data_IF_628421637596
#
_entry.id   IF_628421637596
#
_cell.length_a   1.000
_cell.length_b   1.000
_cell.length_c   1.000
_cell.angle_alpha   90.00
_cell.angle_beta   90.00
_cell.angle_gamma   90.00
#
_symmetry.space_group_name_H-M   'P 1'
#
loop_
_entity.id
_entity.type
_entity.pdbx_description
1 polymer ?
#
# COMPACT_ATOMS: atom_id res chain seq x y z
N UNK A 1 -29.92 -42.06 -7.06
CA UNK A 1 -29.09 -40.95 -6.18
C UNK A 1 -27.68 -41.62 -6.57
N UNK A 2 -27.35 -40.42 -7.96
CA UNK A 2 -25.84 -41.11 -7.76
C UNK A 2 -24.71 -39.69 -7.09
N UNK A 3 -23.73 -40.48 -6.60
CA UNK A 3 -22.91 -40.06 -5.69
C UNK A 3 -22.15 -39.30 -6.55
N UNK A 4 -21.49 -38.19 -6.75
CA UNK A 4 -20.52 -37.32 -7.67
C UNK A 4 -19.43 -38.02 -6.81
N UNK A 5 -18.26 -38.36 -7.09
CA UNK A 5 -17.00 -38.56 -6.96
C UNK A 5 -16.30 -37.31 -7.23
N UNK A 6 -16.06 -36.42 -5.76
CA UNK A 6 -15.15 -35.12 -6.08
C UNK A 6 -13.82 -35.51 -6.00
N UNK A 7 -12.69 -35.55 -6.65
CA UNK A 7 -11.04 -36.18 -6.22
C UNK A 7 -10.69 -35.14 -5.67
N UNK A 8 -10.38 -35.53 -3.84
CA UNK A 8 -9.99 -34.50 -3.05
C UNK A 8 -8.55 -33.73 -3.85
N UNK A 9 -8.11 -34.49 -4.51
CA UNK A 9 -6.94 -33.99 -5.67
C UNK A 9 -7.12 -32.75 -5.95
N UNK A 10 -8.67 -32.05 -6.81
CA UNK A 10 -8.77 -30.71 -6.95
C UNK A 10 -9.10 -30.10 -6.17
N UNK A 11 -9.26 -29.88 -5.04
CA UNK A 11 -9.77 -29.31 -3.69
C UNK A 11 -8.26 -28.80 -2.80
N UNK A 12 -7.29 -29.14 -3.55
CA UNK A 12 -5.52 -28.90 -3.17
C UNK A 12 -5.34 -27.18 -3.64
N UNK A 13 -4.78 -26.31 -2.58
CA UNK A 13 -5.05 -25.25 -3.09
C UNK A 13 -3.19 -25.28 -3.77
N UNK A 14 -2.66 -24.90 -4.79
CA UNK A 14 -1.60 -25.20 -5.42
C UNK A 14 -0.42 -25.25 -4.45
N UNK A 15 0.35 -26.31 -4.28
CA UNK A 15 0.79 -26.98 -2.38
C UNK A 15 2.30 -27.22 -3.44
N UNK A 16 2.85 -26.31 -2.64
CA UNK A 16 4.28 -26.61 -2.11
C UNK A 16 5.12 -25.74 -3.51
N UNK A 17 5.50 -26.86 -4.77
CA UNK A 17 5.89 -26.32 -5.54
C UNK A 17 5.59 -25.38 -6.31
N UNK A 18 5.12 -24.45 -6.30
CA UNK A 18 4.60 -22.89 -6.86
C UNK A 18 5.03 -21.77 -5.63
N UNK A 19 5.71 -22.30 -4.58
CA UNK A 19 6.27 -21.81 -3.39
C UNK A 19 7.84 -22.12 -3.59
N UNK A 20 8.43 -23.22 -4.69
CA UNK A 20 9.67 -23.70 -4.23
C UNK A 20 10.01 -23.00 -5.98
N UNK A 21 9.33 -22.59 -6.95
CA UNK A 21 9.68 -21.66 -8.05
C UNK A 21 9.90 -20.50 -7.42
N UNK A 22 9.36 -19.91 -6.19
CA UNK A 22 9.86 -18.32 -6.05
C UNK A 22 10.96 -18.23 -5.42
N UNK A 23 11.45 -19.39 -4.55
CA UNK A 23 12.73 -19.38 -4.26
C UNK A 23 13.64 -19.74 -4.67
N UNK A 24 13.41 -20.49 -6.35
CA UNK A 24 14.40 -21.31 -7.06
C UNK A 24 14.83 -20.06 -7.94
N UNK A 25 13.73 -18.62 -8.33
CA UNK A 25 13.83 -17.89 -9.36
C UNK A 25 14.64 -16.75 -8.49
N UNK A 26 13.85 -16.10 -7.30
CA UNK A 26 14.25 -15.39 -6.50
C UNK A 26 16.32 -15.03 -6.39
N UNK A 27 16.61 -16.73 -5.92
CA UNK A 27 17.76 -16.98 -5.16
C UNK A 27 18.96 -16.17 -6.52
N UNK A 28 18.50 -16.26 -7.35
CA UNK A 28 19.55 -16.36 -9.04
C UNK A 28 19.39 -15.07 -9.36
N UNK A 29 18.03 -13.77 -8.86
CA UNK A 29 18.03 -12.58 -9.79
C UNK A 29 19.30 -11.70 -8.97
N UNK A 30 19.93 -11.19 -9.93
CA UNK A 30 20.37 -10.05 -8.77
C UNK A 30 19.72 -8.69 -8.83
N UNK A 31 19.36 -8.61 -7.43
CA UNK A 31 18.70 -7.55 -6.76
C UNK A 31 19.17 -5.92 -7.41
N UNK A 32 20.48 -6.07 -7.97
CA UNK A 32 20.76 -4.40 -8.48
C UNK A 32 20.37 -4.06 -9.63
N UNK A 33 20.16 -5.41 -10.94
CA UNK A 33 19.49 -4.89 -12.12
C UNK A 33 18.38 -5.47 -12.48
N UNK A 34 17.55 -6.57 -11.89
CA UNK A 34 16.77 -7.37 -11.91
C UNK A 34 15.45 -6.77 -10.92
N UNK A 35 15.77 -5.47 -10.32
CA UNK A 35 15.18 -5.54 -8.55
C UNK A 35 12.88 -5.71 -9.34
N UNK A 36 13.04 -5.05 -10.96
CA UNK A 36 11.44 -5.11 -11.22
C UNK A 36 11.21 -6.72 -11.14
N UNK A 37 12.17 -7.54 -11.66
CA UNK A 37 11.41 -8.39 -11.41
C UNK A 37 11.54 -9.34 -10.40
N UNK A 38 11.99 -9.00 -9.50
CA UNK A 38 12.09 -9.81 -7.92
C UNK A 38 10.87 -9.24 -7.49
N UNK A 39 10.79 -7.95 -7.16
CA UNK A 39 9.42 -7.02 -7.26
C UNK A 39 7.94 -7.93 -7.98
N UNK A 40 8.25 -7.88 -9.21
CA UNK A 40 7.10 -8.73 -9.92
C UNK A 40 6.66 -10.33 -8.76
N UNK A 41 7.97 -10.92 -8.79
CA UNK A 41 7.85 -12.19 -8.72
C UNK A 41 7.18 -12.48 -7.13
N UNK A 42 7.80 -11.09 -5.99
CA UNK A 42 6.65 -11.13 -4.62
C UNK A 42 5.52 -10.89 -4.98
N UNK A 43 4.99 -10.15 -5.47
CA UNK A 43 3.66 -9.30 -5.80
C UNK A 43 2.72 -10.62 -6.31
N UNK A 44 3.17 -10.84 -7.59
CA UNK A 44 2.10 -11.92 -7.57
C UNK A 44 1.77 -13.19 -6.97
N UNK A 45 3.12 -13.43 -6.55
CA UNK A 45 3.01 -15.07 -5.48
C UNK A 45 3.55 -14.80 -4.13
N UNK A 46 3.98 -13.61 -3.53
CA UNK A 46 3.88 -13.28 -1.95
C UNK A 46 2.77 -13.24 -1.13
N UNK A 47 2.05 -12.16 -1.47
CA UNK A 47 0.76 -12.07 -0.41
C UNK A 47 -0.57 -12.61 -0.91
N UNK A 48 -1.02 -12.97 -0.03
CA UNK A 48 -2.55 -13.04 -0.17
C UNK A 48 -3.17 -11.84 -0.30
N UNK A 49 -4.67 -12.22 -1.09
CA UNK A 49 -5.35 -11.00 -1.36
C UNK A 49 -5.70 -10.54 -0.05
N UNK A 50 -5.97 -11.18 1.25
CA UNK A 50 -6.25 -10.99 2.42
C UNK A 50 -4.98 -10.12 2.92
N UNK A 51 -3.74 -10.51 3.00
CA UNK A 51 -2.65 -9.63 3.48
C UNK A 51 -2.61 -8.58 2.73
N UNK A 52 -2.49 -8.19 1.34
CA UNK A 52 -2.97 -7.25 0.64
C UNK A 52 -4.05 -5.93 1.23
N UNK A 53 -5.02 -6.45 1.55
CA UNK A 53 -5.92 -5.80 2.16
C UNK A 53 -5.47 -5.16 3.47
N UNK A 54 -4.78 -6.14 4.11
CA UNK A 54 -4.71 -5.67 5.99
C UNK A 54 -3.30 -4.04 5.21
N UNK A 55 -2.22 -4.94 4.51
CA UNK A 55 -1.39 -3.69 4.05
C UNK A 55 -2.19 -2.58 3.80
N UNK A 56 -2.96 -2.64 2.92
CA UNK A 56 -3.89 -1.08 2.45
C UNK A 56 -4.48 -0.40 3.29
N UNK A 57 -5.08 -1.37 4.27
CA UNK A 57 -5.87 -0.61 5.40
C UNK A 57 -4.63 0.44 6.43
N UNK A 58 -3.70 -0.43 6.57
CA UNK A 58 -2.73 0.02 7.67
C UNK A 58 -2.29 0.98 7.36
N UNK A 59 -1.57 1.26 5.83
CA UNK A 59 -1.01 2.46 5.04
C UNK A 59 -1.89 3.16 4.72
N UNK A 60 -3.03 3.58 4.59
CA UNK A 60 -4.21 4.24 4.41
C UNK A 60 -4.04 4.82 5.44
N UNK A 61 -5.01 4.42 6.85
CA UNK A 61 -4.98 4.94 8.26
C UNK A 61 -3.64 5.33 8.35
N UNK A 62 -1.75 5.03 8.11
CA UNK A 62 -0.80 5.49 8.27
C UNK A 62 -0.90 7.13 7.81
N UNK A 63 -1.67 6.77 6.13
CA UNK A 63 -1.18 8.40 5.46
C UNK A 63 -2.18 9.54 5.66
N UNK A 64 -3.65 8.91 6.34
CA UNK A 64 -4.88 10.05 7.31
C UNK A 64 -4.27 11.04 8.29
N UNK A 65 -2.89 10.26 8.93
CA UNK A 65 -2.69 11.27 9.80
C UNK A 65 -2.21 12.50 9.62
N UNK A 66 -1.32 12.38 8.27
CA UNK A 66 -1.22 14.24 7.47
C UNK A 66 -2.38 15.03 7.49
N UNK A 67 -2.70 16.03 7.67
CA UNK A 67 -3.73 16.85 7.53
C UNK A 67 -3.71 17.00 6.34
N UNK A 68 -3.01 17.08 5.09
CA UNK A 68 -2.84 17.32 3.62
C UNK A 68 -3.48 16.14 3.09
N UNK A 69 -2.91 14.51 3.45
CA UNK A 69 -3.51 13.03 3.68
C UNK A 69 -5.37 12.65 4.09
N UNK A 70 -5.25 13.16 5.24
CA UNK A 70 -6.95 13.23 5.59
C UNK A 70 -7.73 14.26 4.58
N UNK A 71 -7.37 15.31 4.29
CA UNK A 71 -8.45 16.12 3.78
C UNK A 71 -8.00 15.32 2.26
N UNK A 72 -6.74 15.33 1.30
CA UNK A 72 -7.22 14.85 0.11
C UNK A 72 -7.57 13.19 -0.06
N UNK A 73 -7.80 12.40 1.07
CA UNK A 73 -8.39 11.23 0.45
C UNK A 73 -10.00 10.73 0.81
N UNK A 74 -10.11 11.70 2.00
CA UNK A 74 -11.55 12.28 2.27
C UNK A 74 -12.45 13.37 1.22
N UNK A 75 -11.78 13.61 0.63
CA UNK A 75 -12.56 14.54 -0.67
C UNK A 75 -13.05 13.65 -1.67
N UNK A 76 -14.35 14.19 -1.98
CA UNK A 76 -15.29 13.12 -2.49
C UNK A 76 -16.04 11.92 -1.83
N UNK A 77 -15.54 11.92 -0.66
CA UNK A 77 -16.15 10.71 0.12
C UNK A 77 -15.98 9.43 -0.78
N UNK A 78 -14.98 9.13 -1.93
CA UNK A 78 -15.03 7.72 -2.39
C UNK A 78 -15.02 6.55 -1.64
N UNK A 79 -14.19 6.74 -0.29
CA UNK A 79 -13.97 5.54 0.92
C UNK A 79 -15.03 5.17 1.39
N UNK A 80 -15.70 6.20 1.83
CA UNK A 80 -16.62 6.10 2.76
C UNK A 80 -18.05 5.39 1.53
N UNK A 81 -17.79 5.59 0.31
CA UNK A 81 -19.25 5.14 -0.44
C UNK A 81 -18.80 4.30 -1.03
N UNK A 82 -17.39 3.83 -1.74
CA UNK A 82 -17.23 3.32 -2.58
C UNK A 82 -15.84 2.30 -2.18
N UNK A 83 -15.56 1.83 -0.94
CA UNK A 83 -14.31 1.53 -0.55
C UNK A 83 -13.98 0.01 -1.31
N UNK A 84 -15.05 -0.80 -1.47
CA UNK A 84 -14.29 -1.91 -2.25
C UNK A 84 -14.13 -1.75 -3.53
N UNK A 85 -14.60 -1.05 -4.50
CA UNK A 85 -14.14 -0.34 -5.90
C UNK A 85 -12.60 0.49 -5.61
N UNK A 86 -12.38 1.34 -4.79
CA UNK A 86 -11.78 1.92 -4.47
C UNK A 86 -10.16 0.97 -4.28
N UNK A 87 -11.09 -0.33 -3.01
CA UNK A 87 -9.07 -0.81 -2.99
C UNK A 87 -9.17 -1.78 -4.48
N UNK A 88 -10.10 -2.15 -4.97
CA UNK A 88 -9.52 -3.02 -6.72
C UNK A 88 -9.24 -2.29 -7.72
N UNK A 89 -9.25 -0.46 -7.30
CA UNK A 89 -8.96 0.10 -8.46
C UNK A 89 -7.22 0.12 -7.96
N UNK A 90 -7.49 0.71 -7.29
CA UNK A 90 -5.88 1.06 -6.45
C UNK A 90 -4.83 -0.22 -6.36
N UNK A 91 -5.33 -1.34 -5.95
CA UNK A 91 -4.85 -2.34 -5.85
C UNK A 91 -4.64 -2.87 -7.85
N UNK A 92 -5.54 -2.91 -8.76
CA UNK A 92 -5.33 -2.91 -10.13
C UNK A 92 -3.67 -1.66 -10.98
N UNK A 93 -4.27 -1.00 -10.06
CA UNK A 93 -3.06 0.43 -10.57
C UNK A 93 -1.59 -0.18 -10.27
N UNK A 94 -1.19 -0.33 -8.81
CA UNK A 94 -0.51 -0.68 -8.01
C UNK A 94 0.09 -2.19 -8.99
N UNK A 95 -0.36 -3.03 -9.16
CA UNK A 95 -0.36 -4.41 -10.22
C UNK A 95 0.38 -4.21 -11.49
N UNK A 96 -0.21 -3.32 -12.20
CA UNK A 96 0.28 -2.95 -13.56
C UNK A 96 1.22 -1.87 -13.67
N UNK A 97 2.08 -1.49 -12.49
CA UNK A 97 3.32 -0.80 -12.68
C UNK A 97 4.06 -2.02 -11.83
N UNK A 98 3.33 -2.85 -10.64
CA UNK A 98 4.93 -3.76 -11.14
C UNK A 98 4.50 -5.13 -12.15
N UNK A 99 3.90 -5.14 -12.92
CA UNK A 99 3.58 -5.72 -14.35
C UNK A 99 4.92 -5.15 -15.05
N UNK A 100 4.44 -4.06 -15.10
CA UNK A 100 5.34 -3.21 -16.42
C UNK A 100 6.61 -3.33 -16.23
N UNK A 101 7.01 -2.98 -14.91
CA UNK A 101 8.54 -2.68 -14.05
C UNK A 101 8.30 -1.06 -13.56
N UNK A 102 8.79 -0.56 -12.68
CA UNK A 102 9.19 0.36 -12.22
C UNK A 102 9.55 1.56 -13.16
N UNK A 103 10.73 1.53 -14.20
CA UNK A 103 11.21 2.28 -15.04
C UNK A 103 10.42 2.38 -16.16
N UNK A 104 9.37 1.20 -16.66
CA UNK A 104 8.33 1.82 -17.90
C UNK A 104 7.74 2.74 -18.55
N UNK A 105 7.69 2.88 -20.05
CA UNK A 105 7.07 4.13 -20.31
C UNK A 105 5.52 3.52 -19.87
N UNK A 106 5.14 2.00 -20.12
CA UNK A 106 3.36 1.95 -19.37
C UNK A 106 3.87 2.22 -18.09
N UNK A 107 4.45 1.96 -17.59
CA UNK A 107 4.35 2.51 -16.02
C UNK A 107 4.14 4.38 -15.87
N UNK A 108 4.90 4.84 -16.32
CA UNK A 108 5.03 6.56 -16.48
C UNK A 108 3.29 6.38 -16.97
N UNK A 109 3.18 6.17 -18.22
CA UNK A 109 1.73 6.17 -18.53
C UNK A 109 0.68 6.44 -17.67
N UNK A 110 0.69 5.03 -16.89
CA UNK A 110 -0.20 5.03 -15.90
C UNK A 110 -0.38 5.81 -14.69
N UNK A 111 0.97 5.79 -14.36
CA UNK A 111 0.93 6.75 -13.38
C UNK A 111 0.53 8.34 -14.01
N UNK A 112 0.97 8.72 -14.68
CA UNK A 112 0.40 10.08 -15.78
C UNK A 112 -1.18 10.00 -15.44
N UNK A 113 -2.47 9.08 -15.38
CA UNK A 113 -3.07 9.12 -15.34
C UNK A 113 -3.65 9.27 -13.68
N UNK A 114 -3.11 8.96 -12.73
CA UNK A 114 -3.26 9.29 -11.20
C UNK A 114 -2.51 10.30 -10.94
N UNK A 115 -1.50 10.97 -11.41
CA UNK A 115 -0.96 12.51 -11.76
C UNK A 115 -2.37 13.55 -11.71
N UNK A 116 -2.61 13.35 -13.08
CA UNK A 116 -4.33 14.06 -13.30
C UNK A 116 -5.46 14.16 -12.51
N UNK A 117 -5.77 12.46 -11.79
CA UNK A 117 -6.58 12.66 -10.39
C UNK A 117 -5.86 13.59 -9.55
N UNK A 118 -4.81 13.41 -9.14
CA UNK A 118 -4.42 14.05 -7.69
C UNK A 118 -4.62 16.00 -8.41
N UNK A 119 -4.29 15.99 -9.41
CA UNK A 119 -4.37 17.38 -10.05
C UNK A 119 -5.36 17.90 -9.68
N UNK A 120 -6.63 16.67 -10.22
CA UNK A 120 -7.75 17.24 -9.87
C UNK A 120 -8.72 17.60 -8.08
N UNK A 121 -7.81 16.66 -7.91
CA UNK A 121 -8.13 17.21 -6.13
C UNK A 121 -7.48 18.26 -5.33
N UNK A 122 -6.56 18.57 -5.96
CA UNK A 122 -5.90 19.56 -5.08
C UNK A 122 -6.48 21.08 -5.59
N UNK A 123 -7.06 21.04 -6.26
CA UNK A 123 -8.07 22.34 -7.31
C UNK A 123 -8.84 22.20 -5.95
N UNK A 124 -9.33 21.41 -5.52
CA UNK A 124 -10.40 21.75 -4.52
C UNK A 124 -9.32 21.48 -2.48
N UNK A 125 -8.70 21.41 -2.29
CA UNK A 125 -8.19 20.70 -1.26
C UNK A 125 -6.20 21.54 -1.21
N UNK A 126 -5.91 22.76 -1.92
CA UNK A 126 -5.19 23.21 -1.86
C UNK A 126 -3.92 22.62 -0.77
N UNK A 127 -2.57 22.64 -1.01
CA UNK A 127 -1.30 21.98 -0.35
C UNK A 127 -1.33 20.44 -0.36
N UNK A 128 -2.60 19.94 -0.93
CA UNK A 128 -2.19 18.52 -1.11
C UNK A 128 -1.40 17.91 -1.91
N UNK A 129 -0.62 17.06 -1.58
CA UNK A 129 0.60 16.60 -2.71
C UNK A 129 1.54 17.26 -2.65
N UNK A 130 1.83 18.38 -1.86
CA UNK A 130 2.66 19.48 -2.27
C UNK A 130 4.04 18.89 -1.88
N UNK A 131 4.11 18.15 -0.58
CA UNK A 131 5.06 17.68 0.38
C UNK A 131 5.38 16.31 -0.62
N UNK A 132 6.69 16.09 -1.08
CA UNK A 132 6.66 14.59 -1.37
C UNK A 132 6.68 13.53 -0.34
N UNK A 133 7.20 13.93 1.25
CA UNK A 133 7.25 12.99 1.88
C UNK A 133 5.92 12.10 2.15
N UNK A 134 4.96 13.03 1.90
CA UNK A 134 3.47 12.13 2.39
C UNK A 134 3.27 10.67 1.08
N UNK A 135 3.67 11.58 0.07
CA UNK A 135 3.42 10.63 -1.59
C UNK A 135 4.41 9.39 -1.25
N UNK A 136 5.77 9.91 -0.41
CA UNK A 136 6.37 8.54 -0.65
C UNK A 136 6.15 7.62 0.31
N UNK A 137 5.68 7.74 1.83
CA UNK A 137 5.18 7.34 2.61
C UNK A 137 3.91 5.85 1.79
N UNK A 138 3.54 6.03 1.52
CA UNK A 138 2.66 5.08 0.18
C UNK A 138 3.75 4.03 0.25
N UNK A 139 4.65 4.11 -1.07
CA UNK A 139 5.64 3.72 -1.32
C UNK A 139 6.46 2.59 0.01
N UNK A 140 6.99 3.23 0.68
CA UNK A 140 7.48 3.00 1.63
C UNK A 140 6.92 2.33 2.56
N UNK A 141 5.40 2.82 3.35
CA UNK A 141 4.72 1.68 4.05
C UNK A 141 4.19 -0.02 2.69
N UNK A 142 4.24 0.08 1.18
CA UNK A 142 3.64 -0.84 0.90
C UNK A 142 5.32 -1.88 0.78
N UNK A 143 6.53 -1.16 0.77
CA UNK A 143 8.09 -2.01 0.76
C UNK A 143 7.77 -2.49 1.91
N UNK A 144 7.65 -1.68 3.05
CA UNK A 144 8.05 -2.29 4.67
C UNK A 144 7.33 -2.75 5.04
N UNK A 145 5.83 -2.73 5.15
CA UNK A 145 4.48 -3.39 5.63
C UNK A 145 4.87 -4.90 5.62
N UNK A 146 5.52 -5.53 5.33
CA UNK A 146 5.86 -7.15 5.35
C UNK A 146 6.73 -7.49 6.61
N UNK A 147 8.01 -6.64 6.50
CA UNK A 147 9.05 -6.82 7.61
C UNK A 147 8.24 -6.04 9.24
N UNK A 148 7.08 -5.32 9.06
CA UNK A 148 6.54 -4.31 10.06
C UNK A 148 5.49 -5.66 10.45
N UNK A 149 5.17 -6.21 10.07
CA UNK A 149 4.03 -7.43 10.68
C UNK A 149 4.82 -8.52 11.25
N UNK A 150 6.04 -8.74 10.64
CA UNK A 150 7.08 -9.90 10.78
C UNK A 150 7.74 -9.50 12.57
N UNK A 151 8.12 -8.29 12.90
CA UNK A 151 8.18 -7.86 13.83
C UNK A 151 7.00 -7.55 14.83
N UNK A 152 6.19 -7.79 14.85
CA UNK A 152 4.57 -6.98 15.42
C UNK A 152 4.54 -8.77 15.80
N UNK A 153 4.54 -9.92 15.33
CA UNK A 153 4.22 -10.92 15.42
C UNK A 153 5.25 -12.12 16.19
N UNK A 154 6.57 -11.27 16.06
CA UNK A 154 7.74 -11.77 16.71
C UNK A 154 8.06 -13.74 15.51
N UNK A 155 7.88 -13.12 14.22
CA UNK A 155 8.39 -14.21 13.12
C UNK A 155 9.77 -14.41 13.27
N UNK A 156 10.07 -15.41 13.49
CA UNK A 156 11.52 -15.70 13.91
C UNK A 156 12.73 -15.96 12.11
N UNK A 157 11.49 -15.38 10.92
CA UNK A 157 12.33 -15.24 9.87
C UNK A 157 11.81 -14.16 9.26
N UNK A 158 13.32 -13.38 9.01
CA UNK A 158 13.14 -11.83 8.49
C UNK A 158 12.65 -11.73 6.88
N UNK A 159 12.58 -10.67 6.37
CA UNK A 159 12.92 -10.49 4.77
C UNK A 159 13.64 -10.92 4.21
N UNK A 160 13.31 -11.52 2.80
CA UNK A 160 14.53 -11.78 2.32
C UNK A 160 15.30 -10.89 1.74
N UNK A 161 17.14 -11.01 1.74
CA UNK A 161 17.87 -9.83 1.75
C UNK A 161 17.79 -9.08 0.34
N UNK A 162 17.20 -10.10 -0.53
CA UNK A 162 17.36 -9.73 -2.07
C UNK A 162 16.06 -8.84 -2.43
N UNK A 163 14.44 -9.20 -1.71
CA UNK A 163 13.53 -8.33 -1.29
C UNK A 163 13.87 -6.70 -0.96
N UNK A 164 14.52 -7.01 -0.03
CA UNK A 164 15.08 -5.50 0.71
C UNK A 164 15.99 -4.76 -0.54
N UNK A 165 17.21 -5.56 -0.44
CA UNK A 165 17.38 -4.94 -1.70
C UNK A 165 17.09 -4.07 -3.00
N UNK A 166 15.49 -4.81 -3.36
CA UNK A 166 15.22 -4.17 -4.75
C UNK A 166 14.04 -3.70 -4.48
N UNK A 167 13.55 -3.09 -3.33
CA UNK A 167 12.46 -2.46 -2.77
C UNK A 167 13.15 -0.96 -3.07
N UNK A 168 14.05 -0.21 -2.33
CA UNK A 168 14.31 0.77 -2.93
C UNK A 168 14.72 1.42 -4.25
N UNK A 169 15.15 0.89 -5.14
CA UNK A 169 15.17 0.93 -6.41
C UNK A 169 13.73 1.02 -7.10
N UNK A 170 12.86 -0.05 -6.87
CA UNK A 170 12.10 -0.37 -7.21
C UNK A 170 11.14 1.18 -7.26
N UNK A 171 10.92 1.51 -5.96
CA UNK A 171 9.94 2.51 -4.93
C UNK A 171 10.63 3.94 -5.67
N UNK A 172 12.10 4.20 -5.58
CA UNK A 172 12.38 5.39 -6.28
C UNK A 172 12.16 5.49 -7.50
N UNK A 173 12.01 4.58 -8.51
CA UNK A 173 11.75 4.46 -9.61
C UNK A 173 9.71 4.65 -10.00
N UNK A 174 9.17 3.85 -9.29
CA UNK A 174 8.17 4.35 -9.38
C UNK A 174 7.26 5.96 -9.00
N UNK A 175 7.70 6.64 -7.52
CA UNK A 175 7.70 7.59 -6.91
C UNK A 175 8.25 8.83 -7.97
N UNK A 176 9.63 8.50 -8.82
CA UNK A 176 9.80 9.47 -9.61
C UNK A 176 9.24 9.54 -11.05
N UNK A 177 7.95 9.02 -11.21
CA UNK A 177 7.01 9.38 -12.03
C UNK A 177 5.67 10.45 -11.13
N UNK A 178 5.77 9.84 -10.08
CA UNK A 178 4.51 11.50 -9.41
C UNK A 178 4.97 12.56 -9.59
N UNK A 179 4.44 13.66 -9.72
CA UNK A 179 4.66 15.23 -9.67
C UNK A 179 3.59 15.48 -8.30
N UNK A 180 4.63 16.61 -7.68
CA UNK A 180 3.69 17.41 -6.73
C UNK A 180 3.26 18.39 -6.91
N UNK A 181 2.43 19.26 -6.10
CA UNK A 181 1.76 20.31 -6.06
C UNK A 181 2.77 21.50 -6.03
N UNK A 182 2.72 22.87 -6.85
CA UNK A 182 1.85 22.66 -8.37
C UNK A 182 2.28 21.50 -9.42
N UNK A 183 1.98 21.24 -10.29
CA UNK A 183 2.38 20.16 -11.35
C UNK A 183 2.63 21.23 -12.66
N UNK A 184 4.29 21.98 -12.18
CA UNK A 184 4.41 22.73 -13.27
C UNK A 184 5.84 22.49 -13.86
N UNK A 185 5.88 20.55 -13.02
CA UNK A 185 7.12 19.37 -13.18
C UNK A 185 8.17 20.18 -12.42
N UNK A 186 8.67 20.43 -11.42
CA UNK A 186 9.47 21.22 -11.04
C UNK A 186 9.82 20.09 -10.25
N UNK A 187 8.80 19.35 -9.56
CA UNK A 187 9.46 18.38 -8.15
C UNK A 187 8.65 17.08 -8.21
N UNK A 188 9.29 16.11 -8.41
CA UNK A 188 8.85 14.77 -8.15
C UNK A 188 8.39 14.06 -6.44
N UNK A 189 8.20 12.81 -6.13
CA UNK A 189 8.25 12.12 -5.31
C UNK A 189 9.64 11.62 -5.07
N UNK A 190 9.82 11.20 -5.97
CA UNK A 190 11.75 10.61 -6.55
C UNK A 190 12.53 11.58 -5.67
N UNK A 191 12.68 12.22 -5.52
CA UNK A 191 13.67 13.47 -4.91
C UNK A 191 13.79 13.31 -3.29
N UNK A 192 14.77 12.65 -3.27
CA UNK A 192 15.93 12.64 -2.14
C UNK A 192 14.89 11.31 -1.25
N UNK A 193 14.66 10.38 -2.34
CA UNK A 193 14.24 8.58 -1.72
C UNK A 193 15.13 7.80 -0.51
N UNK A 194 14.41 7.27 -0.04
CA UNK A 194 15.38 6.25 0.82
C UNK A 194 15.75 5.11 -0.05
N UNK A 195 17.74 4.76 -0.09
CA UNK A 195 18.42 4.81 -1.37
C UNK A 195 18.63 3.46 -0.64
N UNK A 196 18.25 2.52 0.40
CA UNK A 196 18.36 1.51 1.05
C UNK A 196 17.20 1.23 1.73
N UNK A 197 17.44 -0.29 2.24
CA UNK A 197 16.33 -1.14 3.10
C UNK A 197 16.37 -0.05 4.75
N UNK A 198 17.67 0.56 5.11
CA UNK A 198 17.87 0.72 6.39
C UNK A 198 17.24 2.45 6.38
N UNK A 199 17.44 3.03 5.28
CA UNK A 199 16.29 4.29 4.93
C UNK A 199 15.13 4.27 5.03
N UNK A 200 14.64 3.23 3.90
CA UNK A 200 13.49 2.95 4.00
C UNK A 200 12.59 2.31 5.67
N UNK A 201 13.64 1.68 6.59
CA UNK A 201 12.75 1.57 7.99
C UNK A 201 12.80 2.51 8.25
N UNK A 202 13.49 3.53 8.54
CA UNK A 202 14.18 4.50 9.15
C UNK A 202 12.86 5.74 8.51
N UNK A 203 12.89 6.02 7.12
CA UNK A 203 11.17 7.03 6.84
C UNK A 203 10.09 6.61 7.38
N UNK A 204 9.95 5.02 7.24
CA UNK A 204 8.82 4.77 7.96
C UNK A 204 8.92 5.19 9.54
N UNK A 205 9.67 4.96 10.45
CA UNK A 205 9.47 5.38 11.84
C UNK A 205 9.70 6.68 12.12
N UNK A 206 9.86 7.33 10.93
CA UNK A 206 10.62 9.35 11.15
C UNK A 206 8.96 9.45 10.92
N UNK A 207 8.31 8.86 9.74
CA UNK A 207 7.05 9.31 9.47
C UNK A 207 6.34 9.50 10.62
N UNK A 208 6.25 7.97 11.45
CA UNK A 208 4.85 7.67 12.47
C UNK A 208 5.14 8.11 13.33
N UNK A 209 6.43 9.32 14.03
CA UNK A 209 7.08 9.98 15.00
C UNK A 209 6.66 11.04 14.70
N UNK A 210 6.02 11.53 13.79
CA UNK A 210 5.57 13.06 13.62
C UNK A 210 4.35 13.29 14.24
N UNK A 211 4.68 14.37 15.04
CA UNK A 211 2.64 14.86 15.83
C UNK A 211 2.48 15.47 15.04
N UNK A 212 1.41 14.81 13.69
CA UNK A 212 0.87 15.46 12.82
C UNK A 212 -0.64 15.88 13.36
N UNK A 213 -0.96 15.68 15.20
CA UNK A 213 -2.27 16.26 15.56
C UNK A 213 -1.75 17.34 15.93
N UNK A 214 -0.56 17.92 16.61
CA UNK A 214 -0.58 18.93 16.19
C UNK A 214 -0.26 19.71 15.35
N UNK A 215 -0.27 19.71 13.98
CA UNK A 215 -0.14 20.41 12.70
C UNK A 215 -1.85 20.17 12.59
N UNK A 216 -2.66 19.49 12.41
CA UNK A 216 -4.09 19.77 11.90
C UNK A 216 -5.34 20.51 12.84
N UNK A 217 -6.21 20.87 11.99
CA UNK A 217 -7.16 21.51 12.84
C UNK A 217 -8.08 20.48 13.40
N UNK A 218 -9.31 20.62 14.18
CA UNK A 218 -10.42 19.69 14.47
C UNK A 218 -10.82 18.95 13.39
N UNK A 219 -11.19 19.31 12.28
CA UNK A 219 -11.91 19.42 11.23
C UNK A 219 -10.95 18.54 10.17
N UNK A 220 -9.70 18.89 10.19
CA UNK A 220 -8.81 17.69 9.40
C UNK A 220 -8.73 16.94 10.32
N UNK A 221 -8.33 16.28 11.59
CA UNK A 221 -8.56 15.31 12.28
C UNK A 221 -9.87 14.24 12.56
N UNK A 222 -10.99 14.68 12.45
CA UNK A 222 -12.27 14.50 12.19
C UNK A 222 -12.23 13.87 10.53
N UNK A 223 -11.68 14.27 9.34
CA UNK A 223 -12.10 13.69 8.29
C UNK A 223 -10.37 12.54 8.30
N UNK A 224 -9.53 12.54 9.06
CA UNK A 224 -8.46 11.94 9.17
C UNK A 224 -9.11 10.39 9.94
N UNK A 225 -9.63 10.39 10.73
CA UNK A 225 -10.60 9.53 11.94
C UNK A 225 -11.79 8.63 10.86
N UNK A 226 -12.65 9.63 9.93
CA UNK A 226 -14.00 8.78 9.46
C UNK A 226 -13.03 7.84 8.27
N UNK A 227 -12.07 8.79 7.69
CA UNK A 227 -11.17 7.88 6.34
C UNK A 227 -10.81 6.69 7.22
N UNK A 228 -9.97 6.60 8.13
CA UNK A 228 -9.31 5.50 8.71
C UNK A 228 -10.40 4.71 9.16
N UNK A 229 -11.86 4.96 9.86
CA UNK A 229 -12.66 3.90 10.03
C UNK A 229 -13.55 3.40 9.17
N UNK A 230 -13.06 4.12 8.08
CA UNK A 230 -13.86 3.85 6.50
C UNK A 230 -13.19 2.51 5.50
N UNK A 231 -12.01 2.76 5.82
CA UNK A 231 -10.90 1.73 5.56
C UNK A 231 -11.10 0.88 6.36
N UNK A 232 -10.77 0.26 7.62
CA UNK A 232 -11.21 -0.66 8.54
C UNK A 232 -12.41 -1.32 8.46
N UNK A 233 -13.49 -0.60 8.32
CA UNK A 233 -15.04 -1.10 8.14
C UNK A 233 -14.64 -1.89 6.62
N UNK A 234 -14.31 -1.09 5.72
CA UNK A 234 -14.43 -2.31 4.48
C UNK A 234 -13.39 -3.29 4.40
N UNK A 235 -11.95 -3.77 5.42
CA UNK A 235 -11.60 -4.58 5.45
C UNK A 235 -12.53 -5.70 6.12
N UNK A 236 -13.23 -5.32 7.16
CA UNK A 236 -13.93 -5.89 7.58
C UNK A 236 -15.02 -6.22 7.09
N UNK A 237 -15.51 -5.82 6.22
CA UNK A 237 -17.20 -6.06 5.61
C UNK A 237 -16.37 -7.33 4.46
N UNK A 238 -15.40 -7.09 4.17
CA UNK A 238 -15.04 -7.95 2.66
C UNK A 238 -14.02 -9.31 3.54
N UNK A 239 -13.51 -9.23 4.74
CA UNK A 239 -12.80 -10.79 4.88
C UNK A 239 -13.61 -11.28 6.21
N UNK A 240 -14.36 -10.86 7.18
CA UNK A 240 -15.35 -11.41 8.38
C UNK A 240 -16.60 -11.58 8.13
N UNK A 241 -17.29 -12.05 8.50
CA UNK A 241 -18.20 -13.05 8.48
C UNK A 241 -19.46 -11.55 9.04
N UNK A 242 -20.53 -11.47 9.01
CA UNK A 242 -21.26 -10.14 9.34
C UNK A 242 -21.62 -10.51 11.08
N UNK A 243 -21.44 -11.95 11.52
CA UNK A 243 -21.71 -12.25 12.88
C UNK A 243 -20.79 -12.04 13.58
N UNK A 244 -19.31 -11.67 12.71
CA UNK A 244 -18.56 -11.43 13.92
C UNK A 244 -18.00 -9.73 13.50
N UNK A 245 -18.58 -9.32 12.95
CA UNK A 245 -18.63 -7.88 13.16
C UNK A 245 -19.00 -7.11 14.26
N UNK A 246 -20.67 -7.61 14.75
CA UNK A 246 -20.54 -7.53 16.25
C UNK A 246 -20.26 -7.56 17.53
N UNK A 247 -19.02 -8.19 17.42
CA UNK A 247 -18.02 -8.66 18.16
C UNK A 247 -17.21 -7.73 18.20
N UNK A 248 -16.60 -7.15 16.76
CA UNK A 248 -15.27 -6.12 16.85
C UNK A 248 -15.60 -5.01 16.93
N UNK A 249 -16.42 -4.39 16.48
CA UNK A 249 -17.10 -2.40 16.35
C UNK A 249 -18.06 -2.26 18.10
N UNK A 250 -17.90 -3.29 18.52
CA UNK A 250 -18.90 -2.78 19.90
C UNK A 250 -17.64 -2.57 21.03
N UNK A 251 -16.66 -2.20 21.20
CA UNK A 251 -15.42 -2.37 21.94
C UNK A 251 -15.01 -0.67 22.32
N UNK A 252 -15.18 -0.21 20.62
CA UNK A 252 -14.70 0.90 20.59
C UNK A 252 -15.79 2.13 20.79
N UNK A 253 -16.99 1.50 20.82
CA UNK A 253 -17.81 2.83 20.73
C UNK A 253 -18.75 2.73 22.04
N UNK A 254 -18.06 2.26 22.85
CA UNK A 254 -18.18 2.15 24.46
C UNK A 254 -17.67 2.72 25.16
N UNK A 255 -16.58 3.52 25.10
CA UNK A 255 -15.73 4.59 25.20
C UNK A 255 -15.46 6.31 24.38
N UNK A 256 -16.38 6.81 24.56
CA UNK A 256 -16.04 8.14 24.15
C UNK A 256 -17.94 8.77 25.10
#
# INVERSE_FOLDING_TARGET
MNRIHVNQDQLRPPSVQFRSGLRVNGEKLDPETEYDQIIRTIAFFGPSAFAAAVSYTTIFAVLTQAPSGAAAIHFGGKVMRRGHQRFYETELYQLEWVYHGSGSPETAQRIGKINRLHAAIWKHVPGSYSAPFEGQMALVGAAYFEALVRKIVGARNDVNPKVKAAWPEWCERVAGHFVTEPSDGSRSYGINFPRNWDELEAFFYWFDGIAFEEQSTPELLQKGHETAEAFIDQFCELWFPRYALTSVCWQQRAVI
#
